data_IF_731922067722
#
_entry.id   IF_731922067722
#
_cell.length_a   1.000
_cell.length_b   1.000
_cell.length_c   1.000
_cell.angle_alpha   90.00
_cell.angle_beta   90.00
_cell.angle_gamma   90.00
#
_symmetry.space_group_name_H-M   'P 1'
#
loop_
_entity.id
_entity.type
_entity.pdbx_description
1 polymer ?
#
# COMPACT_ATOMS: atom_id res chain seq x y z
N UNK A 1 3.47 -10.72 5.85
CA UNK A 1 2.36 -9.84 6.47
C UNK A 1 2.39 -9.10 5.59
N UNK A 2 0.50 -9.14 4.88
CA UNK A 2 0.31 -8.73 4.04
C UNK A 2 -0.33 -7.60 4.58
N UNK A 3 -0.29 -6.82 3.25
CA UNK A 3 -0.95 -4.82 3.96
C UNK A 3 -1.30 -4.25 2.26
N UNK A 4 -2.46 -3.63 2.99
CA UNK A 4 -3.52 -2.66 2.09
C UNK A 4 -2.51 -1.90 2.39
N UNK A 5 -1.88 -0.85 1.18
CA UNK A 5 -1.78 0.71 1.23
C UNK A 5 -2.92 0.89 0.55
N UNK A 6 -3.46 2.50 1.03
CA UNK A 6 -4.37 3.31 0.41
C UNK A 6 -3.39 4.84 0.18
N UNK A 7 -2.84 5.25 -0.91
CA UNK A 7 -2.18 6.55 -1.19
C UNK A 7 -3.01 7.43 -1.80
N UNK A 8 -3.26 8.72 -1.10
CA UNK A 8 -4.05 9.94 -1.34
C UNK A 8 -3.11 10.87 -1.41
N UNK A 9 -3.32 12.01 -2.26
CA UNK A 9 -2.97 12.67 -3.15
C UNK A 9 -3.05 13.91 -1.52
N UNK A 10 -2.07 14.79 -0.87
CA UNK A 10 -2.53 15.62 0.25
C UNK A 10 -3.30 16.74 -0.32
N UNK A 11 -4.05 17.22 0.68
CA UNK A 11 -5.25 18.25 0.09
C UNK A 11 -3.92 19.93 -0.67
N UNK A 12 -4.18 20.28 -1.46
CA UNK A 12 -3.91 21.73 -1.74
C UNK A 12 -2.11 21.33 -2.54
N UNK A 13 -1.84 20.00 -2.99
CA UNK A 13 -0.39 19.71 -3.48
C UNK A 13 -0.65 20.01 -5.06
N UNK A 14 0.26 20.69 -5.38
CA UNK A 14 0.74 21.56 -6.28
C UNK A 14 0.94 20.49 -7.83
N UNK A 15 0.00 20.64 -8.51
CA UNK A 15 0.05 19.25 -9.75
C UNK A 15 1.62 18.89 -10.25
N UNK A 16 2.18 21.22 -10.39
CA UNK A 16 3.30 20.23 -11.58
C UNK A 16 4.62 19.80 -10.33
N UNK A 17 4.69 19.82 -9.01
CA UNK A 17 5.51 19.03 -7.96
C UNK A 17 5.12 17.56 -8.31
N UNK A 18 3.62 17.42 -8.48
CA UNK A 18 3.38 16.02 -8.57
C UNK A 18 4.08 15.36 -10.07
N UNK A 19 3.90 15.99 -11.12
CA UNK A 19 4.05 15.93 -12.31
C UNK A 19 5.56 15.87 -12.71
N UNK A 20 6.56 16.51 -12.00
CA UNK A 20 8.13 16.32 -12.00
C UNK A 20 8.78 15.00 -11.05
N UNK A 21 7.59 14.41 -10.08
CA UNK A 21 7.93 13.07 -9.81
C UNK A 21 7.64 12.10 -10.52
N UNK A 22 6.79 11.92 -11.67
CA UNK A 22 6.25 10.87 -11.91
C UNK A 22 6.75 9.61 -12.59
N UNK A 23 7.85 10.08 -13.37
CA UNK A 23 9.25 9.28 -13.84
C UNK A 23 10.04 8.16 -12.70
N UNK A 24 10.28 9.04 -11.86
CA UNK A 24 10.71 8.27 -10.77
C UNK A 24 9.95 7.75 -10.08
N UNK A 25 8.96 8.17 -9.61
CA UNK A 25 7.65 7.32 -8.86
C UNK A 25 7.21 5.72 -9.63
N UNK A 26 7.36 6.13 -10.61
CA UNK A 26 7.25 5.10 -11.87
C UNK A 26 8.17 3.83 -11.64
N UNK A 27 9.03 4.30 -11.65
CA UNK A 27 10.76 3.58 -11.51
C UNK A 27 10.59 2.86 -9.94
N UNK A 28 10.42 3.70 -9.26
CA UNK A 28 10.39 3.74 -7.78
C UNK A 28 9.66 2.17 -7.67
N UNK A 29 8.07 2.86 -8.00
CA UNK A 29 6.86 1.62 -7.51
C UNK A 29 7.60 0.20 -8.77
N UNK A 30 8.04 -0.03 -9.77
CA UNK A 30 8.33 -1.00 -10.22
C UNK A 30 9.43 -1.59 -9.88
N UNK A 31 10.33 -1.15 -8.91
CA UNK A 31 11.66 -1.97 -8.07
C UNK A 31 10.74 -2.81 -7.20
N UNK A 32 9.73 -1.53 -6.31
CA UNK A 32 8.88 -2.47 -5.39
C UNK A 32 8.45 -3.56 -5.80
N UNK A 33 7.96 -3.73 -7.41
CA UNK A 33 6.58 -4.82 -7.73
C UNK A 33 8.16 -5.97 -8.19
N UNK A 34 9.32 -5.38 -8.50
CA UNK A 34 10.61 -6.43 -9.38
C UNK A 34 10.60 -7.22 -7.58
N UNK A 35 11.03 -6.66 -6.59
CA UNK A 35 11.55 -7.18 -5.42
C UNK A 35 10.39 -7.78 -4.76
N UNK A 36 9.20 -8.02 -5.14
CA UNK A 36 8.24 -8.57 -4.62
C UNK A 36 7.53 -7.94 -3.31
N UNK A 37 7.79 -6.56 -3.05
CA UNK A 37 7.56 -5.32 -2.09
C UNK A 37 5.97 -5.79 -2.61
N UNK A 38 5.81 -5.07 -3.77
CA UNK A 38 4.19 -4.31 -4.41
C UNK A 38 3.53 -5.68 -5.10
N UNK A 39 2.84 -6.11 -4.34
CA UNK A 39 1.85 -7.77 -5.10
C UNK A 39 1.33 -7.12 -5.71
N UNK A 40 0.22 -6.04 -5.82
CA UNK A 40 -0.70 -5.47 -6.92
C UNK A 40 -1.00 -4.25 -6.77
N UNK A 41 -1.06 -3.84 -7.63
CA UNK A 41 -1.54 -2.11 -7.27
C UNK A 41 -2.37 -1.68 -8.71
N UNK A 42 -3.06 -0.67 -7.89
CA UNK A 42 -4.77 -0.73 -8.78
C UNK A 42 -4.72 1.43 -8.57
N UNK A 43 -5.60 1.63 -9.52
CA UNK A 43 -6.05 3.26 -9.34
C UNK A 43 -7.45 3.03 -8.46
N UNK A 44 -7.59 4.09 -7.74
CA UNK A 44 -8.80 4.42 -7.27
C UNK A 44 -9.86 4.95 -7.32
N UNK A 45 -9.51 5.40 -8.98
CA UNK A 45 -10.34 5.56 -9.52
C UNK A 45 -10.68 7.51 -9.86
N UNK A 46 -9.48 7.92 -8.93
CA UNK A 46 -9.13 9.62 -7.93
C UNK A 46 -7.48 9.41 -7.38
N UNK A 47 -7.29 10.61 -7.72
CA UNK A 47 -5.91 10.50 -7.72
C UNK A 47 -5.44 9.86 -6.41
N UNK A 48 -4.48 9.16 -6.49
CA UNK A 48 -3.87 8.31 -5.78
C UNK A 48 -3.47 7.02 -6.17
N UNK A 49 -3.23 5.70 -5.20
CA UNK A 49 -2.73 4.72 -5.09
C UNK A 49 -3.42 3.40 -4.94
N UNK A 50 -3.62 2.41 -4.78
CA UNK A 50 -4.17 1.44 -4.13
C UNK A 50 -3.12 0.07 -4.00
N UNK A 51 -2.46 -0.10 -3.15
CA UNK A 51 -1.01 -1.25 -3.51
C UNK A 51 -1.35 -2.00 -2.51
N UNK A 52 -1.26 -3.44 -2.56
CA UNK A 52 -1.29 -4.93 -1.81
C UNK A 52 0.46 -5.14 -1.92
N UNK A 53 1.21 -4.79 -0.52
CA UNK A 53 2.15 -4.94 0.03
C UNK A 53 2.50 -6.43 0.52
N UNK A 54 3.73 -7.28 0.69
CA UNK A 54 4.34 -8.29 1.16
C UNK A 54 5.25 -7.98 1.94
N UNK A 55 5.36 -7.61 3.38
CA UNK A 55 6.81 -7.68 4.18
C UNK A 55 6.79 -8.54 5.14
N UNK A 56 8.36 -8.57 6.19
CA UNK A 56 8.22 -9.55 6.87
C UNK A 56 7.32 -8.52 8.12
N UNK A 57 7.76 -7.23 8.49
CA UNK A 57 6.99 -6.75 9.25
C UNK A 57 6.76 -5.40 8.61
N UNK A 58 5.13 -4.92 9.49
CA UNK A 58 4.83 -3.69 8.96
C UNK A 58 5.87 -2.45 9.06
N UNK A 59 6.62 -2.57 9.47
CA UNK A 59 7.91 -1.88 9.47
C UNK A 59 8.74 -0.95 8.27
N UNK A 60 8.96 -2.35 7.54
CA UNK A 60 9.31 -2.35 6.39
C UNK A 60 8.80 -2.14 5.06
N UNK A 61 7.08 -2.48 5.03
CA UNK A 61 6.47 -1.57 4.38
C UNK A 61 6.43 -0.13 4.42
N UNK A 62 6.20 0.02 5.90
CA UNK A 62 5.70 1.82 6.11
C UNK A 62 7.48 1.80 5.67
N UNK A 63 8.77 1.96 5.24
CA UNK A 63 9.92 2.68 5.28
C UNK A 63 9.42 2.08 3.60
N UNK A 64 9.35 1.29 2.95
CA UNK A 64 9.14 1.09 1.36
C UNK A 64 8.19 2.05 0.91
N UNK A 65 7.32 2.50 1.52
CA UNK A 65 6.32 3.74 1.36
C UNK A 65 7.00 5.13 1.22
N UNK A 66 7.57 5.31 2.42
CA UNK A 66 8.06 6.13 2.82
C UNK A 66 9.16 6.83 1.63
N UNK A 67 9.46 5.73 1.22
CA UNK A 67 11.05 5.80 0.19
C UNK A 67 10.31 6.39 -1.24
N UNK A 68 9.04 6.25 -1.66
CA UNK A 68 8.56 6.93 -2.85
C UNK A 68 9.03 8.15 -2.72
N UNK A 69 9.04 8.57 -4.25
CA UNK A 69 9.20 10.03 -4.25
C UNK A 69 8.25 11.18 -3.85
N UNK A 70 6.67 10.92 -3.97
CA UNK A 70 5.49 11.08 -4.01
C UNK A 70 5.41 11.16 -2.29
N UNK A 71 5.68 10.18 -2.15
CA UNK A 71 5.77 10.55 -0.21
C UNK A 71 6.35 10.82 0.59
N UNK A 72 7.83 10.77 0.38
CA UNK A 72 9.03 11.30 0.63
C UNK A 72 8.74 12.77 0.10
N UNK A 73 8.51 13.60 -0.73
CA UNK A 73 7.87 15.09 -0.49
C UNK A 73 6.45 15.24 0.17
N UNK A 74 6.12 14.57 0.63
CA UNK A 74 4.70 14.98 1.41
C UNK A 74 3.11 14.86 0.71
N UNK A 75 3.51 14.56 -0.86
CA UNK A 75 2.57 14.91 -1.64
C UNK A 75 1.54 14.25 -1.99
N UNK A 76 1.90 12.48 -1.33
CA UNK A 76 0.93 11.54 -0.92
C UNK A 76 0.76 11.22 0.44
N UNK A 77 -0.22 10.60 0.90
CA UNK A 77 0.11 10.22 2.39
C UNK A 77 -0.73 8.84 2.06
N UNK A 78 -0.29 7.66 2.78
CA UNK A 78 -0.87 6.39 2.97
C UNK A 78 -1.37 5.84 3.93
N UNK A 79 -2.32 5.30 3.66
CA UNK A 79 -3.15 4.75 5.03
C UNK A 79 -2.34 2.96 5.02
N UNK A 80 -1.78 2.43 5.96
CA UNK A 80 -2.01 0.94 5.83
C UNK A 80 -2.84 0.51 6.77
N UNK A 81 -2.88 -0.90 6.27
CA UNK A 81 -4.24 -1.56 6.88
C UNK A 81 -3.64 -2.82 6.71
N UNK A 82 -3.51 -3.82 8.09
CA UNK A 82 -2.68 -5.28 8.12
C UNK A 82 -3.99 -6.27 7.74
N UNK A 83 -3.63 -6.91 6.71
CA UNK A 83 -4.76 -7.90 6.30
C UNK A 83 -4.58 -9.18 6.67
N UNK A 84 -5.10 -9.46 7.30
CA UNK A 84 -5.05 -10.85 8.03
C UNK A 84 -6.17 -12.11 7.95
N UNK A 85 -6.33 -13.23 7.67
CA UNK A 85 -7.10 -14.08 7.82
C UNK A 85 -8.26 -14.00 8.13
N UNK A 86 -9.12 -14.29 7.17
CA UNK A 86 -10.54 -13.96 7.23
C UNK A 86 -11.15 -15.52 8.02
N UNK A 87 -11.33 -15.13 9.44
CA UNK A 87 -11.69 -16.08 10.57
C UNK A 87 -12.99 -15.89 10.71
N UNK A 88 -14.36 -15.15 10.12
CA UNK A 88 -15.50 -15.21 10.27
C UNK A 88 -16.23 -16.78 10.28
N UNK A 89 -15.98 -17.24 9.40
CA UNK A 89 -16.64 -18.53 8.72
C UNK A 89 -16.28 -19.34 9.94
N UNK A 90 -15.02 -19.36 10.92
CA UNK A 90 -14.93 -20.50 12.14
C UNK A 90 -16.30 -20.86 12.86
N UNK A 91 -17.23 -19.10 12.80
CA UNK A 91 -18.55 -19.51 13.64
C UNK A 91 -19.25 -20.68 13.60
N UNK A 92 -19.56 -21.28 12.05
CA UNK A 92 -19.81 -21.92 11.17
C UNK A 92 -19.87 -23.27 11.57
N UNK A 93 -18.49 -23.95 12.23
CA UNK A 93 -17.88 -24.73 12.63
C UNK A 93 -17.53 -24.82 14.20
N UNK A 94 -17.78 -24.19 14.62
CA UNK A 94 -16.66 -23.88 16.20
C UNK A 94 -17.61 -25.43 17.19
N UNK A 95 -19.05 -25.59 16.77
CA UNK A 95 -19.78 -26.80 17.72
C UNK A 95 -18.81 -28.15 17.17
N UNK A 96 -18.66 -28.21 15.84
CA UNK A 96 -17.45 -29.19 15.72
C UNK A 96 -16.26 -29.48 15.81
N UNK A 97 -15.38 -27.98 16.42
CA UNK A 97 -14.11 -27.95 16.96
C UNK A 97 -14.01 -28.60 18.38
N UNK A 98 -15.22 -28.68 19.15
CA UNK A 98 -15.71 -28.44 20.41
C UNK A 98 -15.46 -30.29 20.78
N UNK A 99 -15.65 -30.81 19.92
CA UNK A 99 -15.99 -32.08 20.34
C UNK A 99 -14.98 -33.19 19.34
#
# INVERSE_FOLDING_TARGET
>A
MKLLAIGRLRQGADAHEIARHASEEMRALWQLYRDGVVREMYSPGAPGAVLVLETAARKEAEAALAGLPLAADGLIVFELIELHPFSGFEVLFAAQLRT
#
